data_IF_221814753512
#
_entry.id   IF_221814753512
#
_cell.length_a   1.000
_cell.length_b   1.000
_cell.length_c   1.000
_cell.angle_alpha   90.00
_cell.angle_beta   90.00
_cell.angle_gamma   90.00
#
_symmetry.space_group_name_H-M   'P 1'
#
loop_
_entity.id
_entity.type
_entity.pdbx_description
1 polymer ?
#
# COMPACT_ATOMS: atom_id res chain seq x y z
N UNK A 1 26.11 -12.41 40.34
CA UNK A 1 24.30 -12.77 40.08
C UNK A 1 24.03 -11.22 40.12
N UNK A 2 23.41 -10.93 38.57
CA UNK A 2 22.62 -9.55 38.55
C UNK A 2 22.16 -9.42 37.43
N UNK A 3 21.20 -9.53 37.23
CA UNK A 3 20.17 -9.92 36.02
C UNK A 3 20.70 -8.69 34.58
N UNK A 4 21.29 -9.35 33.45
CA UNK A 4 20.69 -9.06 32.20
C UNK A 4 19.46 -9.10 31.78
N UNK A 5 19.19 -6.89 31.95
CA UNK A 5 17.94 -6.48 31.47
C UNK A 5 17.86 -7.78 29.87
N UNK A 6 16.02 -7.86 29.78
CA UNK A 6 16.18 -8.15 28.28
C UNK A 6 15.49 -7.34 27.45
N UNK A 7 16.46 -6.24 26.38
CA UNK A 7 16.20 -6.00 25.83
C UNK A 7 14.82 -6.20 24.59
N UNK A 8 14.10 -5.91 24.91
CA UNK A 8 12.42 -5.98 24.15
C UNK A 8 13.08 -5.46 22.73
N UNK A 9 13.43 -6.45 22.22
CA UNK A 9 13.57 -6.13 20.62
C UNK A 9 11.82 -6.08 20.08
N UNK A 10 11.47 -4.69 20.14
CA UNK A 10 10.33 -4.17 19.33
C UNK A 10 10.54 -4.00 18.08
N UNK A 11 11.09 -5.06 17.68
CA UNK A 11 11.20 -5.22 15.94
C UNK A 11 9.70 -4.93 15.89
N UNK A 12 9.60 -3.29 14.95
CA UNK A 12 8.33 -3.24 14.56
C UNK A 12 7.54 -4.34 13.85
N UNK A 13 6.82 -4.81 14.09
CA UNK A 13 5.90 -6.09 13.62
C UNK A 13 5.59 -5.19 12.03
N UNK A 14 5.21 -6.27 11.26
CA UNK A 14 5.25 -5.98 9.90
C UNK A 14 3.80 -5.14 9.96
N UNK A 15 3.79 -3.89 9.56
CA UNK A 15 2.57 -2.89 9.44
C UNK A 15 1.31 -3.72 8.49
N UNK A 16 0.80 -4.69 8.75
CA UNK A 16 -0.39 -5.52 7.68
C UNK A 16 -1.08 -4.28 7.08
N UNK A 17 -1.57 -4.31 6.26
CA UNK A 17 -2.89 -3.15 5.54
C UNK A 17 -3.85 -3.66 4.81
N UNK A 18 -4.96 -3.60 5.18
CA UNK A 18 -6.10 -4.26 4.19
C UNK A 18 -6.94 -3.27 3.46
N UNK A 19 -7.26 -3.89 2.57
CA UNK A 19 -8.03 -3.42 1.62
C UNK A 19 -8.89 -3.93 1.26
N UNK A 20 -10.41 -3.21 1.32
CA UNK A 20 -11.86 -3.92 0.32
C UNK A 20 -11.76 -3.42 -1.07
N UNK A 21 -11.89 -3.83 -2.04
CA UNK A 21 -11.85 -3.56 -3.06
C UNK A 21 -13.28 -3.77 -3.82
N UNK A 22 -14.25 -2.88 -4.38
CA UNK A 22 -15.43 -3.54 -5.03
C UNK A 22 -15.43 -3.06 -6.31
N UNK A 23 -15.76 -3.85 -7.77
CA UNK A 23 -16.12 -3.56 -8.74
C UNK A 23 -16.99 -4.33 -8.93
N UNK A 24 -17.96 -3.41 -9.97
CA UNK A 24 -19.25 -3.62 -10.52
C UNK A 24 -19.21 -2.67 -12.09
N UNK A 25 -20.46 -3.39 -12.36
CA UNK A 25 -20.82 -2.23 -13.46
C UNK A 25 -21.89 -1.52 -13.33
N UNK A 26 -21.62 0.08 -13.43
CA UNK A 26 -23.00 1.06 -13.52
C UNK A 26 -23.64 1.36 -14.49
N UNK A 27 -24.90 1.43 -14.35
CA UNK A 27 -26.01 1.62 -15.63
C UNK A 27 -25.73 3.15 -15.78
N UNK A 28 -25.02 3.99 -17.10
CA UNK A 28 -25.38 5.49 -17.01
C UNK A 28 -26.47 5.47 -17.59
N UNK A 29 -27.22 5.05 -17.64
CA UNK A 29 -28.69 4.84 -19.11
C UNK A 29 -28.57 4.71 -20.48
N UNK A 30 -29.73 5.02 -21.63
CA UNK A 30 -29.38 4.54 -22.58
C UNK A 30 -28.45 3.60 -23.21
N UNK A 31 -28.51 2.43 -22.38
CA UNK A 31 -27.81 1.23 -22.66
C UNK A 31 -26.67 1.15 -22.61
N UNK A 32 -25.99 2.07 -21.87
CA UNK A 32 -24.38 2.20 -21.54
C UNK A 32 -24.40 1.61 -20.13
N UNK A 33 -23.44 0.94 -20.04
CA UNK A 33 -22.45 0.57 -18.85
C UNK A 33 -20.67 0.94 -18.77
N UNK A 34 -21.10 1.54 -17.38
CA UNK A 34 -19.10 1.65 -17.20
C UNK A 34 -18.85 1.32 -16.08
N UNK A 35 -17.75 0.22 -16.40
CA UNK A 35 -17.09 -0.15 -15.12
C UNK A 35 -16.58 0.94 -13.91
N UNK A 36 -16.83 0.91 -12.81
CA UNK A 36 -16.39 1.38 -12.06
C UNK A 36 -16.35 0.43 -10.89
N UNK A 37 -15.11 1.01 -9.97
CA UNK A 37 -14.15 0.26 -8.95
C UNK A 37 -14.23 1.65 -7.79
N UNK A 38 -14.36 0.73 -6.29
CA UNK A 38 -14.33 1.58 -4.88
C UNK A 38 -13.23 0.84 -4.45
N UNK A 39 -12.04 1.46 -4.05
CA UNK A 39 -11.51 0.72 -2.69
C UNK A 39 -11.42 1.59 -1.42
N UNK A 40 -10.96 0.62 -0.23
CA UNK A 40 -11.36 1.33 1.00
C UNK A 40 -10.14 0.82 1.63
N UNK A 41 -9.42 1.81 2.19
CA UNK A 41 -8.42 0.84 3.20
C UNK A 41 -9.38 0.89 4.58
N UNK A 42 -9.37 -0.64 5.31
CA UNK A 42 -9.93 -0.83 6.63
C UNK A 42 -9.38 0.17 7.40
N UNK A 43 -8.26 0.20 7.86
CA UNK A 43 -7.85 0.44 9.21
C UNK A 43 -7.96 1.97 9.02
N UNK A 44 -7.76 2.64 8.17
CA UNK A 44 -7.75 4.23 8.12
C UNK A 44 -9.58 4.72 7.77
N UNK A 45 -10.42 3.83 7.06
CA UNK A 45 -11.42 4.30 7.24
C UNK A 45 -11.64 5.08 5.31
N UNK A 46 -10.55 5.56 5.03
CA UNK A 46 -10.05 5.89 3.63
C UNK A 46 -10.88 5.01 2.80
N UNK A 47 -11.57 5.89 1.75
CA UNK A 47 -11.85 5.20 0.42
C UNK A 47 -11.98 6.21 -0.60
N UNK A 48 -11.31 5.60 -2.12
CA UNK A 48 -11.41 6.16 -3.31
C UNK A 48 -12.22 5.70 -4.45
N UNK A 49 -12.88 6.10 -4.87
CA UNK A 49 -13.26 5.80 -6.48
C UNK A 49 -12.46 5.70 -7.17
N UNK A 50 -12.24 4.36 -8.35
CA UNK A 50 -11.30 4.02 -9.47
C UNK A 50 -12.50 3.84 -11.00
N UNK A 51 -11.98 4.40 -11.91
CA UNK A 51 -12.63 3.85 -13.21
C UNK A 51 -11.34 2.70 -14.17
N UNK A 52 -9.79 3.10 -13.04
CA UNK A 52 -9.09 2.24 -14.56
C UNK A 52 -7.95 1.71 -13.13
N UNK A 53 -7.25 0.51 -13.32
CA UNK A 53 -6.60 0.02 -12.43
C UNK A 53 -4.48 1.05 -12.08
N UNK A 54 -4.80 1.85 -12.72
CA UNK A 54 -3.58 2.54 -12.62
C UNK A 54 -3.91 3.46 -11.41
N UNK A 55 -5.19 4.31 -10.67
CA UNK A 55 -5.82 4.65 -10.16
C UNK A 55 -5.83 3.77 -8.92
N UNK A 56 -6.29 2.90 -8.85
CA UNK A 56 -5.97 2.02 -7.40
C UNK A 56 -4.71 1.45 -7.23
N UNK A 57 -3.49 1.15 -8.36
CA UNK A 57 -2.64 0.75 -7.97
C UNK A 57 -1.53 2.09 -7.13
N UNK A 58 -1.91 3.38 -7.74
CA UNK A 58 -1.64 4.35 -7.03
C UNK A 58 -1.71 4.68 -5.50
N UNK A 59 -3.29 4.39 -5.44
CA UNK A 59 -3.86 4.84 -4.12
C UNK A 59 -3.06 3.57 -2.79
N UNK A 60 -3.16 2.22 -3.66
CA UNK A 60 -2.68 1.25 -2.93
C UNK A 60 -0.68 1.65 -2.94
N UNK A 61 -0.03 2.32 -3.45
CA UNK A 61 1.28 2.32 -3.19
C UNK A 61 1.39 3.99 -2.11
N UNK A 62 0.04 4.60 -1.70
CA UNK A 62 0.66 5.94 -0.95
C UNK A 62 -0.16 5.55 0.14
N UNK A 63 -0.83 4.21 0.18
CA UNK A 63 -1.36 4.04 1.64
C UNK A 63 -0.45 2.72 2.14
N UNK A 64 0.74 2.20 1.81
CA UNK A 64 1.56 1.09 2.18
C UNK A 64 2.93 2.30 2.29
N UNK A 65 3.45 2.45 3.50
CA UNK A 65 4.27 3.01 3.25
C UNK A 65 5.60 2.55 3.03
N UNK A 66 6.26 2.99 1.61
CA UNK A 66 7.22 2.14 1.41
C UNK A 66 8.32 1.86 2.41
N UNK A 67 8.56 0.36 2.88
CA UNK A 67 9.63 -0.27 3.83
C UNK A 67 11.17 0.62 2.76
N UNK A 68 11.42 1.81 3.81
CA UNK A 68 12.23 2.58 3.36
C UNK A 68 13.55 1.72 2.56
N UNK A 69 13.33 2.50 1.27
CA UNK A 69 14.56 1.94 -0.14
C UNK A 69 15.89 1.48 0.98
N UNK A 70 16.06 0.38 0.29
CA UNK A 70 17.14 -0.53 1.29
C UNK A 70 18.55 0.36 0.26
N UNK A 71 19.53 1.28 1.07
CA UNK A 71 19.95 1.68 0.84
C UNK A 71 21.53 0.76 -0.46
N UNK A 72 21.11 0.75 -1.45
CA UNK A 72 22.05 0.24 -2.59
C UNK A 72 22.93 1.60 -2.74
N UNK A 73 23.64 1.73 -1.84
CA UNK A 73 25.06 2.47 -1.79
C UNK A 73 26.36 1.22 -2.46
N UNK A 74 25.79 1.04 -3.45
CA UNK A 74 26.90 -0.13 -4.46
C UNK A 74 26.70 0.55 -5.78
N UNK A 75 27.61 1.45 -5.95
CA UNK A 75 28.10 1.89 -6.94
C UNK A 75 28.53 3.04 -6.94
N UNK A 76 30.19 3.38 -6.82
CA UNK A 76 30.92 4.28 -7.22
C UNK A 76 32.39 3.77 -6.65
N UNK A 77 33.50 3.13 -7.33
CA UNK A 77 34.80 3.41 -7.25
C UNK A 77 35.33 2.21 -8.17
N UNK A 78 35.57 2.31 -9.25
CA UNK A 78 36.27 1.33 -10.05
C UNK A 78 36.78 2.23 -11.44
N UNK A 79 37.81 2.76 -12.05
CA UNK A 79 38.92 3.18 -11.69
C UNK A 79 39.62 4.14 -12.63
N UNK A 80 40.55 4.38 -12.58
CA UNK A 80 41.46 5.45 -13.59
C UNK A 80 42.08 4.65 -14.51
#
# INVERSE_FOLDING_TARGET
>A
MAAKTPEANDSPSPRSHLFTVRVWLEELGHGQTEWRGQVQHVLSGESRYFRNWSTLIAFLQEMVPGDGAASQDETTTNNP
#
